data_IF_444685960469
#
_entry.id   IF_444685960469
#
_cell.length_a   1.000
_cell.length_b   1.000
_cell.length_c   1.000
_cell.angle_alpha   90.00
_cell.angle_beta   90.00
_cell.angle_gamma   90.00
#
_symmetry.space_group_name_H-M   'P 1'
#
loop_
_entity.id
_entity.type
_entity.pdbx_description
1 polymer ?
#
# COMPACT_ATOMS: atom_id res chain seq x y z
N UNK A 1 16.57 -35.96 10.99
CA UNK A 1 16.63 -35.41 12.00
C UNK A 1 15.89 -34.25 11.57
N UNK A 2 14.30 -34.08 12.54
CA UNK A 2 13.25 -33.34 12.36
C UNK A 2 13.35 -31.94 12.85
N UNK A 3 13.66 -30.78 12.25
CA UNK A 3 13.42 -29.18 12.66
C UNK A 3 12.14 -28.95 12.68
N UNK A 4 11.47 -29.32 13.83
CA UNK A 4 10.30 -28.89 14.46
C UNK A 4 10.03 -27.41 14.32
N UNK A 5 9.36 -26.63 12.83
CA UNK A 5 9.11 -25.45 13.07
C UNK A 5 8.32 -24.91 14.25
N UNK A 6 8.31 -24.55 14.97
CA UNK A 6 7.27 -24.27 16.15
C UNK A 6 6.58 -22.98 15.91
N UNK A 7 5.29 -23.23 14.80
CA UNK A 7 4.90 -22.26 14.43
C UNK A 7 3.57 -22.16 15.85
N UNK A 8 4.20 -20.90 16.62
CA UNK A 8 3.23 -20.36 18.02
C UNK A 8 2.08 -19.95 17.21
N UNK A 9 0.47 -20.25 17.62
CA UNK A 9 -0.25 -20.38 17.41
C UNK A 9 -1.18 -18.85 18.04
N UNK A 10 -0.48 -17.82 17.68
CA UNK A 10 -0.77 -15.97 18.38
C UNK A 10 -2.21 -16.03 18.69
N UNK A 11 -2.97 -16.23 17.35
CA UNK A 11 -4.33 -16.41 18.47
C UNK A 11 -4.78 -17.01 19.49
N UNK A 12 -4.55 -18.46 19.72
CA UNK A 12 -4.27 -19.25 20.93
C UNK A 12 -3.29 -18.42 22.06
N UNK A 13 -2.33 -17.56 21.73
CA UNK A 13 -1.67 -16.85 22.81
C UNK A 13 -2.41 -15.42 23.08
N UNK A 14 -3.12 -14.83 22.21
CA UNK A 14 -4.01 -13.88 22.46
C UNK A 14 -5.34 -14.21 23.46
N UNK A 15 -5.39 -15.20 23.26
CA UNK A 15 -6.44 -15.96 24.25
C UNK A 15 -6.21 -15.79 26.06
N UNK A 16 -4.98 -16.00 26.05
CA UNK A 16 -4.30 -16.75 26.98
C UNK A 16 -3.45 -15.11 28.02
N UNK A 17 -2.74 -14.43 27.05
CA UNK A 17 -1.95 -13.01 27.88
C UNK A 17 -2.58 -12.15 26.84
N UNK A 18 -3.50 -11.39 28.21
CA UNK A 18 -4.53 -10.37 28.07
C UNK A 18 -4.18 -9.34 28.12
N UNK A 19 -4.63 -8.01 28.08
CA UNK A 19 -4.09 -6.73 28.56
C UNK A 19 -3.97 -6.48 29.96
N UNK A 20 -4.75 -6.68 30.70
CA UNK A 20 -4.61 -6.18 32.02
C UNK A 20 -3.50 -7.21 33.10
N UNK A 21 -3.40 -8.23 32.39
CA UNK A 21 -1.97 -8.96 32.61
C UNK A 21 -0.79 -8.65 32.21
N UNK A 22 -0.54 -8.11 30.96
CA UNK A 22 0.37 -7.26 29.97
C UNK A 22 0.81 -6.10 31.46
N UNK A 23 -0.37 -5.19 31.28
CA UNK A 23 -0.50 -3.87 31.75
C UNK A 23 0.37 -4.10 33.08
N UNK A 24 0.11 -5.17 34.35
CA UNK A 24 0.87 -5.28 35.21
C UNK A 24 2.66 -6.05 34.77
N UNK A 25 2.68 -6.92 34.09
CA UNK A 25 3.90 -7.06 33.59
C UNK A 25 4.97 -6.25 32.88
N UNK A 26 4.23 -4.97 32.79
CA UNK A 26 5.39 -3.74 32.28
C UNK A 26 5.09 -2.90 33.25
N UNK A 27 5.13 -2.84 34.25
CA UNK A 27 4.79 -2.08 35.47
C UNK A 27 4.26 -0.57 35.27
N UNK A 28 2.99 -0.67 34.46
CA UNK A 28 2.41 0.60 34.20
C UNK A 28 1.44 1.02 35.25
N UNK A 29 1.60 2.53 35.71
CA UNK A 29 0.86 2.99 36.84
C UNK A 29 -0.58 2.79 36.45
N UNK A 30 -1.73 2.72 37.47
CA UNK A 30 -2.92 2.68 37.76
C UNK A 30 -3.23 1.37 37.29
N UNK A 31 -4.66 1.28 37.42
CA UNK A 31 -5.41 -0.16 37.13
C UNK A 31 -5.92 -0.26 36.29
N UNK A 32 -5.76 -1.30 35.31
CA UNK A 32 -6.74 -1.61 34.15
C UNK A 32 -7.78 -1.96 34.49
N UNK A 33 -8.89 -1.40 34.01
CA UNK A 33 -10.31 -1.11 34.17
C UNK A 33 -11.51 -0.99 32.92
N UNK A 34 -12.80 -1.20 32.86
CA UNK A 34 -13.81 -0.80 32.37
C UNK A 34 -13.27 0.69 31.50
N UNK A 35 -13.43 1.29 32.39
CA UNK A 35 -12.71 2.61 32.32
C UNK A 35 -11.81 3.48 33.17
N UNK A 36 -10.72 3.86 32.92
CA UNK A 36 -9.57 3.75 33.65
C UNK A 36 -8.66 5.25 33.49
N UNK A 37 -8.13 6.04 33.66
CA UNK A 37 -6.62 7.02 33.29
C UNK A 37 -5.69 6.23 32.33
N UNK A 38 -5.47 6.99 31.33
CA UNK A 38 -4.44 6.53 30.26
C UNK A 38 -3.10 6.40 30.96
N UNK A 39 -2.36 5.22 31.01
CA UNK A 39 -1.28 5.14 31.34
C UNK A 39 0.18 5.69 30.80
N UNK A 40 -0.24 6.21 29.31
CA UNK A 40 0.74 6.31 28.36
C UNK A 40 0.50 7.92 28.44
N UNK A 41 -0.16 8.76 29.41
CA UNK A 41 -0.38 10.35 28.99
C UNK A 41 -0.76 10.57 30.19
N UNK A 42 -0.70 11.80 30.52
CA UNK A 42 -1.41 12.60 31.84
C UNK A 42 -3.13 12.59 31.33
N UNK A 43 -3.66 12.18 32.36
CA UNK A 43 -5.43 11.61 32.22
C UNK A 43 -5.83 12.23 33.31
N UNK A 44 -6.33 13.63 33.25
CA UNK A 44 -7.10 14.52 34.59
C UNK A 44 -8.41 13.72 34.48
N UNK A 45 -9.14 13.27 33.40
CA UNK A 45 -10.30 12.75 33.70
C UNK A 45 -10.25 11.14 32.73
N UNK A 46 -10.82 10.03 33.43
CA UNK A 46 -10.60 8.93 33.46
C UNK A 46 -11.12 8.08 31.53
N UNK A 47 -10.30 8.71 30.65
CA UNK A 47 -10.58 8.38 29.48
C UNK A 47 -10.33 7.12 28.51
N UNK A 48 -9.24 6.18 29.22
CA UNK A 48 -8.68 4.72 28.81
C UNK A 48 -9.37 3.60 29.11
N UNK A 49 -10.11 2.79 28.26
CA UNK A 49 -10.78 1.50 28.00
C UNK A 49 -10.34 0.49 27.92
N UNK A 50 -11.05 -0.60 28.82
CA UNK A 50 -10.03 -2.20 28.15
C UNK A 50 -11.15 -2.88 28.64
N UNK A 51 -11.91 -3.51 27.57
CA UNK A 51 -12.66 -4.22 27.07
C UNK A 51 -12.91 -5.47 26.19
N UNK A 52 -13.92 -5.82 26.03
CA UNK A 52 -14.16 -7.42 25.91
C UNK A 52 -13.11 -8.55 26.56
N UNK A 53 -13.55 -8.35 27.81
CA UNK A 53 -12.95 -9.07 28.67
C UNK A 53 -11.36 -8.93 29.00
N UNK A 54 -10.86 -8.11 28.48
CA UNK A 54 -9.53 -7.72 28.43
C UNK A 54 -8.47 -8.01 27.49
N UNK A 55 -8.85 -8.31 26.27
CA UNK A 55 -8.63 -8.67 24.94
C UNK A 55 -8.05 -7.31 23.88
N UNK A 56 -9.10 -5.70 24.34
CA UNK A 56 -8.77 -4.86 23.88
C UNK A 56 -8.95 -3.49 24.94
N UNK A 57 -8.55 -2.27 24.29
CA UNK A 57 -8.32 -1.63 24.55
C UNK A 57 -8.39 -0.36 23.64
N UNK A 58 -8.70 0.91 24.33
CA UNK A 58 -9.15 2.23 23.77
C UNK A 58 -8.83 3.36 24.53
N UNK A 59 -8.06 4.39 24.05
CA UNK A 59 -7.84 5.70 24.48
C UNK A 59 -8.94 6.77 23.73
N UNK A 60 -10.01 6.83 24.44
CA UNK A 60 -11.26 8.23 24.10
C UNK A 60 -10.66 9.53 23.72
N UNK A 61 -9.50 9.77 24.72
CA UNK A 61 -8.96 11.22 24.34
C UNK A 61 -8.05 11.44 23.04
N UNK A 62 -7.08 10.26 22.59
CA UNK A 62 -6.41 10.37 21.95
C UNK A 62 -7.13 9.82 20.18
N UNK A 63 -8.40 8.61 20.50
CA UNK A 63 -8.72 7.84 19.26
C UNK A 63 -7.89 6.86 19.38
N UNK A 64 -7.08 6.25 19.98
CA UNK A 64 -6.00 4.97 19.61
C UNK A 64 -6.73 3.80 20.34
N UNK A 65 -6.62 2.85 19.34
CA UNK A 65 -6.81 1.77 20.27
C UNK A 65 -6.28 -0.07 19.75
N UNK A 66 -6.46 -0.62 20.21
CA UNK A 66 -5.85 -1.61 19.77
C UNK A 66 -6.45 -3.56 20.77
N UNK A 67 -5.12 -4.72 19.81
CA UNK A 67 -5.51 -5.18 20.97
C UNK A 67 -3.91 -5.88 21.80
N UNK A 68 -3.80 -6.39 22.38
CA UNK A 68 -2.41 -6.38 23.50
C UNK A 68 -1.19 -6.66 22.79
N UNK A 69 -1.08 -6.94 21.54
CA UNK A 69 0.19 -6.47 20.74
C UNK A 69 0.17 -4.91 20.34
N UNK A 70 -0.86 -4.42 19.92
CA UNK A 70 -0.21 -2.74 20.02
C UNK A 70 -0.56 -2.01 21.41
N UNK A 71 -1.16 -2.66 22.53
CA UNK A 71 -1.11 -1.97 23.57
C UNK A 71 0.89 -1.98 23.51
N UNK A 72 1.38 -3.23 23.95
CA UNK A 72 2.86 -3.31 24.10
C UNK A 72 3.48 -2.14 23.24
N UNK A 73 3.22 -2.60 22.40
CA UNK A 73 4.19 -1.58 20.91
C UNK A 73 3.60 -0.45 21.27
N UNK A 74 2.58 0.32 21.80
CA UNK A 74 2.39 1.67 22.25
C UNK A 74 3.21 1.72 23.74
N UNK A 75 3.08 0.78 24.92
CA UNK A 75 4.03 1.19 26.12
C UNK A 75 5.12 1.31 25.69
N UNK A 76 6.01 0.39 24.86
CA UNK A 76 7.31 0.81 24.51
C UNK A 76 7.61 1.15 23.48
N UNK A 77 6.67 1.88 23.02
CA UNK A 77 7.14 2.68 21.73
C UNK A 77 8.13 2.44 20.98
N UNK A 78 7.60 0.50 20.45
CA UNK A 78 8.45 -0.01 19.74
C UNK A 78 7.61 -0.47 18.62
N UNK A 79 7.67 -1.07 17.60
CA UNK A 79 7.39 -1.46 16.22
C UNK A 79 6.48 -2.74 16.75
N UNK A 80 5.55 -2.95 16.05
CA UNK A 80 4.52 -4.42 15.82
C UNK A 80 5.23 -5.28 15.88
N UNK A 81 6.59 -5.44 15.49
CA UNK A 81 7.72 -6.85 15.21
C UNK A 81 7.81 -7.44 16.50
N UNK A 82 8.81 -5.99 16.94
CA UNK A 82 9.10 -5.95 18.38
C UNK A 82 8.48 -6.46 19.55
N UNK A 83 7.08 -6.13 19.50
CA UNK A 83 6.06 -5.75 19.92
C UNK A 83 5.23 -7.61 20.26
N UNK A 84 5.34 -8.15 19.01
CA UNK A 84 5.02 -9.70 19.03
C UNK A 84 6.19 -10.47 19.51
N UNK A 85 7.35 -10.18 19.64
CA UNK A 85 8.31 -10.46 20.22
C UNK A 85 8.38 -10.71 21.89
N UNK A 86 8.15 -9.65 21.86
CA UNK A 86 7.70 -9.06 23.92
C UNK A 86 6.79 -9.60 24.17
N UNK A 87 5.40 -9.87 23.19
CA UNK A 87 4.11 -10.62 23.68
C UNK A 87 4.79 -11.89 23.82
N UNK A 88 5.47 -13.03 22.73
CA UNK A 88 5.67 -14.14 23.05
C UNK A 88 6.74 -14.29 24.30
N UNK A 89 7.83 -13.66 24.61
CA UNK A 89 8.08 -13.45 26.13
C UNK A 89 7.55 -13.70 26.98
N UNK A 90 6.41 -12.63 26.97
CA UNK A 90 5.88 -12.17 28.31
C UNK A 90 4.90 -13.46 28.46
N UNK A 91 4.02 -14.22 26.93
CA UNK A 91 3.48 -15.50 27.48
C UNK A 91 4.58 -16.76 27.41
N UNK A 92 5.91 -16.56 28.27
CA UNK A 92 6.15 -17.73 28.18
C UNK A 92 7.01 -18.37 27.14
N UNK A 93 6.82 -18.42 25.82
CA UNK A 93 7.09 -18.61 25.30
C UNK A 93 8.73 -18.91 24.54
N UNK A 94 9.42 -19.62 24.23
CA UNK A 94 11.23 -19.11 24.18
C UNK A 94 11.31 -18.59 22.84
N UNK A 95 11.36 -17.35 23.12
CA UNK A 95 12.07 -16.85 21.79
C UNK A 95 13.63 -17.44 21.41
N UNK A 96 14.47 -17.80 20.56
CA UNK A 96 15.78 -17.94 20.49
C UNK A 96 16.07 -16.48 20.78
N UNK A 97 16.55 -16.48 21.50
CA UNK A 97 17.81 -15.56 21.72
C UNK A 97 19.27 -15.68 21.02
N UNK A 98 20.00 -15.21 19.76
CA UNK A 98 20.27 -15.47 19.26
C UNK A 98 21.77 -14.50 19.48
N UNK A 99 22.39 -14.78 20.44
CA UNK A 99 23.85 -13.76 20.99
C UNK A 99 24.16 -13.32 19.68
N UNK A 100 24.90 -12.42 19.57
CA UNK A 100 25.85 -11.41 18.83
C UNK A 100 27.13 -12.21 18.49
N UNK A 101 27.62 -12.68 17.73
CA UNK A 101 29.49 -12.19 17.51
C UNK A 101 29.22 -12.69 16.25
N UNK A 102 30.88 -11.99 15.60
CA UNK A 102 30.72 -11.31 14.21
C UNK A 102 30.54 -12.37 12.93
N UNK A 103 30.26 -11.98 12.16
CA UNK A 103 30.12 -12.29 10.54
C UNK A 103 30.90 -13.49 10.18
N UNK A 104 29.94 -14.23 9.92
CA UNK A 104 30.41 -14.96 8.31
C UNK A 104 29.04 -15.56 8.56
N UNK A 105 28.75 -15.76 6.47
CA UNK A 105 27.51 -15.56 5.73
C UNK A 105 26.76 -16.58 5.89
N UNK A 106 25.27 -16.69 6.09
CA UNK A 106 24.26 -17.18 5.13
C UNK A 106 23.19 -16.65 4.55
N UNK A 107 22.63 -15.35 3.92
CA UNK A 107 21.92 -15.05 3.20
C UNK A 107 20.45 -14.74 3.92
N UNK A 108 20.64 -14.17 4.43
CA UNK A 108 18.74 -13.13 4.37
C UNK A 108 18.39 -13.07 2.95
N UNK A 109 17.03 -13.94 2.98
CA UNK A 109 16.46 -14.08 1.45
C UNK A 109 15.99 -12.64 1.86
N UNK A 110 16.62 -11.39 1.15
CA UNK A 110 16.44 -10.03 0.93
C UNK A 110 14.73 -9.87 0.55
N UNK A 111 13.74 -9.25 1.51
CA UNK A 111 12.52 -9.11 0.75
C UNK A 111 13.00 -8.04 0.11
N UNK A 112 12.19 -8.19 -1.27
CA UNK A 112 12.00 -7.01 -2.25
C UNK A 112 11.78 -5.56 -1.83
N UNK A 113 11.36 -5.63 -0.67
CA UNK A 113 11.21 -4.46 0.30
C UNK A 113 12.25 -3.38 0.67
N UNK A 114 13.27 -4.57 1.26
CA UNK A 114 14.77 -4.05 2.03
C UNK A 114 15.40 -3.81 0.48
N UNK A 115 15.70 -4.39 -0.71
CA UNK A 115 16.46 -3.82 -1.54
C UNK A 115 16.12 -2.58 -2.32
N UNK A 116 14.42 -2.45 -2.36
CA UNK A 116 13.83 -1.41 -3.19
C UNK A 116 13.86 0.33 -2.50
N UNK A 117 13.89 0.09 -1.02
CA UNK A 117 13.97 0.79 0.28
C UNK A 117 15.36 1.24 0.16
N UNK A 118 16.52 0.59 -0.31
CA UNK A 118 18.06 0.59 -0.17
C UNK A 118 18.59 1.19 -1.33
N UNK A 119 17.78 1.38 -2.63
CA UNK A 119 17.97 2.05 -3.85
C UNK A 119 17.23 3.59 -4.16
N UNK A 120 16.79 4.04 -2.77
CA UNK A 120 16.29 5.24 -2.59
C UNK A 120 17.17 6.08 -2.57
N UNK A 121 17.09 7.38 -3.35
CA UNK A 121 18.11 8.48 -3.17
C UNK A 121 17.42 9.55 -1.70
N UNK A 122 18.33 9.79 -1.16
CA UNK A 122 17.22 10.71 -0.12
C UNK A 122 16.42 11.66 -0.64
N UNK A 123 15.37 12.00 0.22
CA UNK A 123 14.36 12.73 -0.30
C UNK A 123 14.71 14.21 -1.22
N UNK A 124 14.80 14.37 -2.08
CA UNK A 124 15.20 15.92 -3.11
C UNK A 124 13.77 16.82 -2.64
N UNK A 125 14.10 18.02 -2.55
CA UNK A 125 13.23 19.19 -1.82
C UNK A 125 12.44 18.67 -2.84
N UNK A 126 10.93 19.03 -2.13
CA UNK A 126 9.82 19.35 -3.58
C UNK A 126 10.26 20.69 -4.46
N UNK A 127 9.95 20.29 -5.93
CA UNK A 127 10.53 21.73 -6.97
C UNK A 127 9.33 22.44 -7.07
N UNK A 128 9.35 23.74 -6.78
CA UNK A 128 8.29 24.70 -6.64
C UNK A 128 7.16 24.69 -7.64
N UNK A 129 7.27 24.11 -8.73
CA UNK A 129 6.09 23.72 -9.29
C UNK A 129 5.56 22.23 -9.87
N UNK A 130 6.16 21.50 -8.36
CA UNK A 130 5.09 20.13 -8.46
C UNK A 130 4.50 20.00 -7.34
N UNK A 131 4.36 19.00 -7.43
CA UNK A 131 2.45 18.74 -6.20
C UNK A 131 2.33 20.07 -4.98
N UNK A 132 1.31 20.30 -5.36
CA UNK A 132 0.71 21.64 -4.26
C UNK A 132 0.41 20.64 -2.97
N UNK A 133 0.45 19.43 -2.50
CA UNK A 133 -0.37 18.97 -1.67
C UNK A 133 1.31 17.95 -0.71
N UNK A 134 1.06 18.38 0.56
CA UNK A 134 1.94 17.65 1.34
C UNK A 134 1.71 16.03 1.08
N UNK A 135 2.88 15.18 0.92
CA UNK A 135 2.67 14.20 1.27
C UNK A 135 2.75 13.17 2.68
N UNK A 136 2.23 12.37 2.89
CA UNK A 136 1.93 12.05 4.38
C UNK A 136 2.10 9.84 3.54
N UNK A 137 2.79 9.79 4.91
CA UNK A 137 2.97 8.09 5.24
C UNK A 137 1.53 7.65 5.60
N UNK A 138 1.25 6.71 4.84
CA UNK A 138 0.02 5.83 5.05
C UNK A 138 0.63 5.09 6.89
N UNK A 139 -1.20 5.32 7.57
CA UNK A 139 -1.01 4.43 8.79
C UNK A 139 -1.31 2.91 8.33
N UNK A 140 -1.34 2.19 9.04
CA UNK A 140 -1.60 0.56 8.83
C UNK A 140 -3.26 0.47 8.71
N UNK A 141 -3.85 1.72 9.45
CA UNK A 141 -5.40 1.65 9.08
C UNK A 141 -5.31 1.77 7.83
N UNK A 142 -4.46 2.96 7.16
CA UNK A 142 -4.90 3.47 5.66
C UNK A 142 -4.84 1.65 5.10
N UNK A 143 -3.48 1.40 5.26
CA UNK A 143 -3.67 0.47 4.24
C UNK A 143 -4.48 -0.65 4.28
N UNK A 144 -5.27 -1.60 4.97
CA UNK A 144 -5.89 -1.60 5.74
C UNK A 144 -7.22 -1.23 4.64
N UNK A 145 -7.50 -0.14 4.66
CA UNK A 145 -8.48 0.29 4.57
C UNK A 145 -8.44 0.54 2.97
N UNK A 146 -7.69 1.24 2.08
CA UNK A 146 -7.85 0.45 0.48
C UNK A 146 -7.24 -1.05 0.22
N UNK A 147 -6.52 -1.77 0.77
CA UNK A 147 -6.53 -2.99 0.31
C UNK A 147 -8.29 -4.25 0.62
N UNK A 148 -8.89 -3.59 1.47
CA UNK A 148 -10.54 -3.80 1.78
C UNK A 148 -11.38 -3.56 0.69
N UNK A 149 -11.26 -2.00 0.64
CA UNK A 149 -12.04 -1.48 -0.68
C UNK A 149 -11.57 -1.50 -1.93
N UNK A 150 -11.00 -2.25 -2.10
CA UNK A 150 -10.22 -3.04 -3.57
C UNK A 150 -10.38 -4.32 -3.53
N UNK A 151 -10.85 -5.13 -2.43
CA UNK A 151 -10.39 -6.94 -2.43
C UNK A 151 -9.26 -6.98 -2.56
N UNK A 152 -7.93 -6.55 -2.22
CA UNK A 152 -6.97 -6.92 -2.36
C UNK A 152 -6.02 -7.13 -1.60
N UNK A 153 -4.78 -7.48 -1.57
CA UNK A 153 -3.99 -8.21 -0.11
C UNK A 153 -3.33 -7.14 0.53
N UNK A 154 -3.04 -6.52 1.32
CA UNK A 154 -2.24 -5.61 2.15
C UNK A 154 -0.75 -5.35 1.98
N UNK A 155 -0.20 -6.59 1.12
CA UNK A 155 1.05 -6.56 0.38
C UNK A 155 1.10 -6.21 -1.05
N UNK A 156 0.13 -5.90 -1.43
CA UNK A 156 -0.27 -5.25 -2.74
C UNK A 156 0.09 -3.56 -2.52
N UNK A 157 -0.78 -3.49 -1.16
CA UNK A 157 -0.36 -1.99 -1.04
C UNK A 157 0.40 -1.72 -0.36
N UNK A 158 1.54 -2.64 0.60
CA UNK A 158 2.48 -2.47 0.93
C UNK A 158 3.65 -2.36 -0.35
N UNK A 159 3.54 -3.09 -1.39
CA UNK A 159 4.44 -2.86 -2.64
C UNK A 159 4.20 -1.79 -3.49
N UNK A 160 3.18 -1.25 -3.33
CA UNK A 160 2.88 -0.02 -4.15
C UNK A 160 3.94 1.45 -3.50
N UNK A 161 3.66 1.54 -2.06
CA UNK A 161 4.48 2.15 -1.13
C UNK A 161 5.81 2.22 -1.00
N UNK A 162 6.45 0.65 -1.28
CA UNK A 162 7.99 0.31 -1.58
C UNK A 162 8.26 0.75 -2.81
N UNK A 163 7.15 0.81 -3.84
CA UNK A 163 7.61 1.40 -5.25
C UNK A 163 7.45 3.09 -5.44
N UNK A 164 7.40 3.47 -4.30
CA UNK A 164 6.86 4.62 -4.42
C UNK A 164 5.73 5.52 -5.78
N UNK A 165 4.84 4.21 -5.62
CA UNK A 165 3.82 4.47 -6.37
C UNK A 165 2.37 4.74 -5.74
N UNK A 166 2.40 4.45 -4.34
CA UNK A 166 1.28 4.87 -3.70
C UNK A 166 1.62 6.16 -2.58
N UNK A 167 0.74 6.68 -1.90
CA UNK A 167 1.31 7.37 -1.05
C UNK A 167 -0.45 8.21 -0.50
N UNK A 168 -0.32 8.72 0.72
CA UNK A 168 -1.58 9.39 1.27
C UNK A 168 -1.33 11.02 1.48
N UNK A 169 -2.65 11.38 1.49
CA UNK A 169 -2.25 12.91 1.44
C UNK A 169 -4.52 13.38 2.08
N UNK A 170 -4.18 14.45 2.38
CA UNK A 170 -5.66 15.24 2.59
C UNK A 170 -5.56 16.18 1.50
N UNK A 171 -6.90 15.56 0.65
CA UNK A 171 -7.28 16.50 -0.79
C UNK A 171 -8.42 16.94 -0.64
N UNK A 172 -8.80 18.22 -0.79
CA UNK A 172 -10.23 19.09 -0.66
C UNK A 172 -10.38 18.80 0.56
N UNK A 173 -10.04 18.54 1.71
CA UNK A 173 -10.65 18.06 3.13
C UNK A 173 -10.86 17.17 3.47
N UNK A 174 -10.35 16.06 2.54
CA UNK A 174 -10.64 14.29 2.32
C UNK A 174 -9.57 14.01 2.81
N UNK A 175 -9.66 12.90 3.69
CA UNK A 175 -7.97 11.60 3.66
C UNK A 175 -8.73 10.93 2.57
N UNK A 176 -7.02 10.73 1.76
CA UNK A 176 -7.19 10.44 0.35
C UNK A 176 -5.80 9.45 0.19
N UNK A 177 -6.30 8.31 -1.01
CA UNK A 177 -4.85 7.20 -1.09
C UNK A 177 -4.40 7.92 -2.06
N UNK A 178 -3.64 7.71 -2.70
CA UNK A 178 -2.69 8.81 -3.57
C UNK A 178 -2.39 7.87 -5.10
N UNK A 179 -2.27 7.79 -6.02
CA UNK A 179 -1.22 6.95 -7.14
C UNK A 179 -0.62 8.06 -7.32
N UNK A 180 0.87 7.60 -7.45
CA UNK A 180 1.58 8.38 -7.64
C UNK A 180 2.85 7.86 -8.70
N UNK A 181 3.35 8.73 -9.55
CA UNK A 181 4.75 8.34 -10.12
C UNK A 181 5.88 8.51 -9.23
N UNK A 182 6.80 7.33 -9.12
CA UNK A 182 7.57 7.23 -8.40
C UNK A 182 8.76 8.98 -8.00
N UNK A 183 8.43 9.78 -9.51
CA UNK A 183 9.23 11.22 -9.63
C UNK A 183 8.12 12.26 -9.45
N UNK A 184 7.07 11.92 -9.00
CA UNK A 184 5.52 12.77 -8.69
C UNK A 184 5.17 13.34 -9.90
N UNK A 185 5.60 12.68 -11.02
CA UNK A 185 5.03 13.54 -12.67
C UNK A 185 3.49 13.67 -12.53
N UNK A 186 2.63 12.83 -11.87
CA UNK A 186 1.56 11.79 -12.45
C UNK A 186 0.80 11.76 -11.10
N UNK A 187 -0.24 12.18 -10.66
CA UNK A 187 -0.71 11.80 -9.22
C UNK A 187 -2.58 12.38 -9.79
N UNK A 188 -3.07 10.78 -9.12
CA UNK A 188 -4.40 10.70 -8.79
C UNK A 188 -5.30 10.53 -7.42
N UNK A 189 -5.64 11.25 -6.68
CA UNK A 189 -6.28 11.13 -5.20
C UNK A 189 -7.63 10.27 -5.47
N UNK A 190 -7.84 9.36 -4.53
CA UNK A 190 -9.33 8.84 -4.42
C UNK A 190 -9.49 8.98 -2.92
N UNK A 191 -10.55 9.60 -2.40
CA UNK A 191 -11.10 9.39 -1.02
C UNK A 191 -10.80 8.04 -0.44
N UNK A 192 -10.44 8.02 0.98
CA UNK A 192 -10.18 6.83 1.98
C UNK A 192 -11.62 6.16 1.90
N UNK A 193 -12.39 7.28 2.12
CA UNK A 193 -13.85 6.82 2.40
C UNK A 193 -14.84 6.08 1.02
N UNK A 194 -14.20 6.33 0.02
CA UNK A 194 -14.77 5.35 -1.11
C UNK A 194 -15.38 6.68 -1.32
N UNK A 195 -16.13 7.38 -0.72
CA UNK A 195 -17.00 8.00 -2.15
C UNK A 195 -16.21 8.91 -3.20
N UNK A 196 -17.04 9.74 -3.75
CA UNK A 196 -16.79 10.89 -4.97
C UNK A 196 -16.31 12.00 -4.04
N UNK A 197 -15.80 12.81 -4.98
CA UNK A 197 -15.21 14.48 -4.73
C UNK A 197 -16.52 15.02 -5.37
N UNK A 198 -16.71 16.20 -4.45
CA UNK A 198 -17.66 16.79 -4.76
C UNK A 198 -16.79 18.17 -6.28
N UNK A 199 -17.93 18.82 -6.72
CA UNK A 199 -17.79 19.72 -7.86
C UNK A 199 -16.94 20.95 -7.31
N UNK A 200 -16.00 21.18 -7.99
CA UNK A 200 -15.06 22.27 -7.51
C UNK A 200 -14.39 22.97 -8.19
N UNK A 201 -14.74 24.41 -8.36
CA UNK A 201 -14.47 25.19 -9.69
C UNK A 201 -14.84 24.90 -10.55
N UNK A 202 -14.25 24.67 -11.90
CA UNK A 202 -14.73 23.80 -13.63
C UNK A 202 -14.87 22.37 -13.45
N UNK A 203 -14.40 21.83 -12.13
CA UNK A 203 -14.56 20.47 -12.22
C UNK A 203 -15.83 19.80 -12.12
N UNK A 204 -16.43 18.72 -12.24
CA UNK A 204 -17.54 18.49 -11.77
C UNK A 204 -17.35 17.14 -10.87
N UNK A 205 -18.50 16.31 -10.27
CA UNK A 205 -18.49 15.51 -9.07
C UNK A 205 -17.75 14.18 -9.93
N UNK A 206 -16.18 13.83 -9.57
CA UNK A 206 -15.60 12.86 -10.24
C UNK A 206 -15.09 12.22 -8.86
N UNK A 207 -14.67 10.57 -9.47
CA UNK A 207 -14.67 9.22 -8.24
C UNK A 207 -13.22 9.74 -7.85
N UNK A 208 -12.22 10.31 -9.27
CA UNK A 208 -10.74 10.50 -8.83
C UNK A 208 -10.21 11.52 -9.17
N UNK A 209 -9.72 12.09 -8.61
CA UNK A 209 -8.84 13.92 -8.60
C UNK A 209 -7.31 13.73 -9.14
N UNK A 210 -7.27 13.95 -10.50
CA UNK A 210 -5.84 14.58 -10.91
C UNK A 210 -5.03 15.46 -10.13
N UNK A 211 -4.32 15.51 -9.75
CA UNK A 211 -3.73 17.26 -9.04
C UNK A 211 -3.14 17.93 -10.27
N UNK A 212 -3.33 19.47 -9.78
CA UNK A 212 -2.68 20.36 -10.57
C UNK A 212 -1.14 19.93 -11.00
N UNK A 213 -0.53 20.01 -11.69
CA UNK A 213 0.80 19.69 -12.47
C UNK A 213 0.80 18.22 -12.90
N UNK A 214 -0.27 17.31 -12.28
CA UNK A 214 -0.31 15.59 -13.23
C UNK A 214 -0.06 15.80 -14.46
N UNK A 215 1.43 15.14 -15.01
CA UNK A 215 1.46 14.98 -16.99
C UNK A 215 0.56 13.45 -16.93
N UNK A 216 -0.62 13.45 -18.06
CA UNK A 216 -1.49 12.46 -17.95
C UNK A 216 -0.97 11.50 -19.35
N UNK A 217 0.14 12.66 -19.66
CA UNK A 217 0.73 11.44 -21.07
C UNK A 217 1.92 10.96 -20.21
N UNK A 218 2.59 11.57 -19.07
CA UNK A 218 3.40 10.23 -18.55
C UNK A 218 2.78 8.81 -17.79
N UNK A 219 3.11 7.81 -18.27
CA UNK A 219 2.62 5.94 -17.36
C UNK A 219 3.32 6.27 -16.21
N UNK A 220 2.39 6.33 -14.94
CA UNK A 220 2.49 6.00 -13.56
C UNK A 220 3.28 5.00 -13.79
N UNK A 221 4.35 4.55 -12.61
CA UNK A 221 5.42 3.74 -12.56
C UNK A 221 6.29 3.56 -13.15
N UNK A 222 5.86 4.52 -14.44
CA UNK A 222 7.36 4.32 -15.36
C UNK A 222 8.87 4.76 -14.76
N UNK A 223 8.76 5.66 -14.07
CA UNK A 223 10.00 6.26 -13.28
C UNK A 223 10.46 5.18 -12.70
N UNK A 224 9.89 4.18 -11.79
CA UNK A 224 10.32 2.63 -11.36
C UNK A 224 11.39 2.19 -12.18
N UNK A 225 11.44 2.34 -13.23
CA UNK A 225 12.30 1.59 -14.13
C UNK A 225 13.74 2.41 -14.65
N UNK A 226 13.81 3.94 -13.62
CA UNK A 226 14.96 4.30 -13.38
C UNK A 226 15.82 3.23 -12.47
N UNK A 227 15.21 3.08 -11.53
CA UNK A 227 15.92 2.76 -10.34
C UNK A 227 15.84 1.00 -10.16
N UNK A 228 15.06 0.83 -10.73
CA UNK A 228 14.67 -0.86 -10.86
C UNK A 228 14.14 -1.32 -11.95
N UNK A 229 15.91 -1.37 -13.15
CA UNK A 229 15.66 -1.64 -14.57
C UNK A 229 15.57 -3.33 -14.83
N UNK A 230 15.27 -4.08 -13.67
CA UNK A 230 15.45 -5.51 -13.62
C UNK A 230 13.55 -5.80 -13.78
N UNK A 231 12.12 -5.05 -14.02
CA UNK A 231 11.30 -5.52 -14.38
C UNK A 231 11.43 -5.64 -16.08
N UNK A 232 10.89 -6.80 -16.46
CA UNK A 232 11.39 -7.00 -17.82
C UNK A 232 10.08 -7.26 -18.47
N UNK A 233 8.37 -7.48 -17.41
CA UNK A 233 6.99 -7.08 -17.84
C UNK A 233 6.19 -6.07 -17.73
N UNK A 234 5.94 -5.54 -18.36
CA UNK A 234 5.06 -4.13 -17.71
C UNK A 234 3.59 -4.67 -17.51
N UNK A 235 2.72 -4.78 -17.08
CA UNK A 235 0.90 -4.55 -17.30
C UNK A 235 1.03 -2.89 -17.50
N UNK A 236 0.56 -2.85 -18.43
CA UNK A 236 -0.56 -1.34 -18.73
C UNK A 236 -1.79 -1.34 -18.42
N UNK A 237 -2.36 -0.43 -17.40
CA UNK A 237 -3.66 -0.16 -17.28
C UNK A 237 -4.01 1.14 -17.12
N UNK A 238 -5.64 1.70 -17.05
CA UNK A 238 -5.83 2.75 -17.27
C UNK A 238 -6.57 3.29 -16.06
N UNK A 239 -6.85 2.68 -14.78
CA UNK A 239 -6.86 3.22 -13.81
C UNK A 239 -6.00 3.01 -12.30
N UNK A 240 -5.74 3.79 -11.36
CA UNK A 240 -5.02 3.81 -10.66
C UNK A 240 -5.66 2.76 -9.48
N UNK A 241 -7.00 2.12 -9.49
CA UNK A 241 -7.26 0.87 -8.65
C UNK A 241 -6.80 -0.37 -9.31
N UNK A 242 -6.98 -0.54 -10.66
CA UNK A 242 -6.14 -1.45 -11.64
C UNK A 242 -4.47 -1.85 -11.15
N UNK A 243 -4.04 -0.26 -11.03
CA UNK A 243 -2.49 -0.86 -10.91
C UNK A 243 -2.38 -1.22 -9.57
N UNK A 244 -3.53 -1.36 -8.46
CA UNK A 244 -3.06 -1.77 -7.46
C UNK A 244 -3.66 -3.62 -7.61
N UNK A 245 -4.50 -3.54 -8.62
CA UNK A 245 -4.91 -5.16 -8.66
C UNK A 245 -3.70 -5.94 -9.35
N UNK A 246 -3.33 -5.16 -10.36
CA UNK A 246 -2.49 -5.67 -10.91
C UNK A 246 -0.70 -6.10 -10.40
N UNK A 247 -0.81 -5.00 -9.37
CA UNK A 247 0.18 -5.65 -8.15
C UNK A 247 0.03 -6.41 -7.31
N UNK A 248 -1.48 -6.70 -6.74
CA UNK A 248 -1.65 -7.98 -6.19
C UNK A 248 -1.50 -9.49 -6.51
N UNK A 249 -1.90 -9.32 -8.21
CA UNK A 249 -1.55 -10.33 -8.73
C UNK A 249 -0.42 -10.90 -9.10
N UNK A 250 0.42 -9.92 -9.90
CA UNK A 250 2.00 -9.70 -9.59
C UNK A 250 2.69 -10.70 -8.17
N UNK A 251 2.12 -10.03 -6.91
CA UNK A 251 2.14 -10.87 -5.71
C UNK A 251 2.11 -12.42 -5.54
N UNK A 252 0.85 -12.29 -5.70
CA UNK A 252 -0.28 -13.98 -5.74
C UNK A 252 0.36 -14.91 -6.12
N UNK A 253 1.11 -14.37 -7.76
CA UNK A 253 1.67 -15.19 -8.69
C UNK A 253 3.65 -15.26 -8.79
N UNK A 254 3.32 -14.37 -7.30
CA UNK A 254 5.48 -14.74 -7.62
C UNK A 254 5.33 -14.07 -8.51
N UNK A 255 5.37 -13.64 -9.28
CA UNK A 255 5.74 -12.35 -10.76
C UNK A 255 6.39 -11.38 -10.42
N UNK A 256 7.29 -11.76 -9.75
CA UNK A 256 8.80 -10.38 -9.87
C UNK A 256 9.04 -9.52 -10.09
N UNK A 257 9.14 -9.83 -11.35
CA UNK A 257 9.60 -9.67 -12.73
C UNK A 257 8.65 -8.56 -13.50
N UNK A 258 7.30 -8.43 -12.88
CA UNK A 258 6.11 -7.45 -13.57
C UNK A 258 6.16 -6.30 -12.77
N UNK A 259 6.53 -5.05 -13.57
CA UNK A 259 5.65 -3.78 -12.71
C UNK A 259 4.18 -3.52 -13.60
N UNK A 260 3.11 -3.42 -12.88
CA UNK A 260 2.03 -1.94 -13.60
C UNK A 260 2.59 -0.35 -13.90
N UNK A 261 2.33 -0.40 -14.78
CA UNK A 261 2.18 1.22 -15.45
C UNK A 261 0.88 1.42 -15.51
N UNK A 262 0.08 3.11 -15.07
CA UNK A 262 -1.03 3.11 -15.59
C UNK A 262 -0.98 4.61 -16.52
N UNK A 263 -1.94 4.76 -17.50
CA UNK A 263 -2.15 5.83 -18.15
C UNK A 263 -3.51 6.39 -17.56
N UNK A 264 -3.31 7.52 -17.20
CA UNK A 264 -4.97 7.84 -16.14
C UNK A 264 -5.54 9.35 -16.95
N UNK A 265 -7.20 8.61 -16.89
CA UNK A 265 -7.98 9.15 -17.36
C UNK A 265 -8.22 9.21 -18.65
N UNK A 266 -9.14 8.89 -19.24
CA UNK A 266 -10.08 9.10 -20.35
C UNK A 266 -9.78 9.84 -21.32
N UNK A 267 -9.16 9.72 -22.64
CA UNK A 267 -8.85 10.28 -23.76
C UNK A 267 -7.89 11.94 -23.54
N UNK A 268 -7.27 11.52 -22.63
CA UNK A 268 -6.35 12.62 -22.28
C UNK A 268 -4.45 12.21 -22.70
N UNK A 269 -4.17 10.92 -22.51
CA UNK A 269 -3.41 10.14 -22.47
C UNK A 269 -3.54 9.32 -23.88
N UNK A 270 -3.68 9.42 -24.78
CA UNK A 270 -3.34 8.91 -26.15
C UNK A 270 -2.12 8.88 -26.59
N UNK A 271 -1.17 9.76 -25.94
CA UNK A 271 0.40 9.66 -26.04
C UNK A 271 0.92 9.20 -24.54
N UNK A 272 2.17 8.21 -25.56
CA UNK A 272 2.81 8.30 -24.09
C UNK A 272 4.42 9.29 -24.30
N UNK A 273 4.44 10.15 -22.98
CA UNK A 273 5.77 10.49 -23.09
C UNK A 273 6.89 10.29 -23.54
N UNK A 274 7.87 10.48 -24.64
CA UNK A 274 9.05 9.60 -25.38
C UNK A 274 10.24 9.85 -24.33
N UNK A 275 10.05 10.30 -23.07
CA UNK A 275 11.49 9.96 -21.68
C UNK A 275 10.42 8.61 -21.24
N UNK A 276 9.17 8.50 -21.13
CA UNK A 276 8.43 7.07 -20.55
C UNK A 276 8.64 5.85 -21.22
N UNK A 277 8.60 6.15 -23.01
CA UNK A 277 8.88 5.16 -24.19
C UNK A 277 10.03 4.72 -23.80
N UNK A 278 11.36 5.53 -23.81
CA UNK A 278 12.92 5.33 -23.65
C UNK A 278 12.63 4.17 -22.40
N UNK A 279 11.96 4.43 -21.27
CA UNK A 279 12.27 3.50 -19.85
C UNK A 279 11.52 2.31 -20.28
N UNK A 280 10.91 2.06 -21.39
CA UNK A 280 9.96 0.75 -21.90
C UNK A 280 10.63 0.14 -22.61
N UNK A 281 11.94 0.69 -23.51
CA UNK A 281 12.52 0.02 -24.64
C UNK A 281 12.43 -0.98 -24.42
N UNK A 282 12.31 -2.05 -25.45
CA UNK A 282 12.50 -3.46 -25.58
C UNK A 282 11.92 -4.07 -24.54
N UNK A 283 10.86 -3.91 -23.80
CA UNK A 283 10.29 -4.92 -23.07
C UNK A 283 9.09 -5.69 -23.24
N UNK A 284 9.00 -6.34 -22.80
CA UNK A 284 7.27 -6.84 -22.99
C UNK A 284 6.23 -6.32 -22.84
N UNK A 285 5.70 -5.61 -22.68
CA UNK A 285 4.18 -4.51 -21.90
C UNK A 285 2.79 -5.78 -22.73
N UNK A 286 2.24 -5.32 -21.24
CA UNK A 286 0.76 -6.60 -21.77
C UNK A 286 -0.38 -5.48 -21.18
N UNK A 287 -1.15 -5.06 -22.17
CA UNK A 287 -1.95 -3.85 -22.30
C UNK A 287 -3.82 -4.32 -21.41
N UNK A 288 -3.93 -3.84 -20.84
CA UNK A 288 -5.47 -4.68 -19.50
C UNK A 288 -6.62 -3.42 -20.18
N UNK A 289 -7.11 -2.91 -21.53
CA UNK A 289 -7.55 -2.19 -21.61
C UNK A 289 -9.28 -2.14 -21.15
N UNK A 290 -9.91 -0.64 -20.22
CA UNK A 290 -11.24 -0.93 -20.01
C UNK A 290 -12.02 -1.29 -20.86
N UNK A 291 -13.29 -2.20 -20.72
CA UNK A 291 -14.42 -2.67 -21.73
C UNK A 291 -15.25 -1.91 -21.53
N UNK A 292 -15.42 -0.49 -21.76
CA UNK A 292 -15.65 0.96 -21.73
C UNK A 292 -16.74 0.44 -23.13
N UNK A 293 -18.28 0.55 -23.01
CA UNK A 293 -19.80 0.34 -23.89
C UNK A 293 -19.36 1.09 -25.33
N UNK A 294 -18.52 2.27 -25.19
CA UNK A 294 -18.24 3.03 -26.85
C UNK A 294 -16.92 2.16 -27.04
N UNK A 295 -15.89 1.42 -26.91
CA UNK A 295 -15.08 1.16 -27.35
C UNK A 295 -13.62 1.93 -27.14
N UNK A 296 -14.03 2.39 -25.72
CA UNK A 296 -12.54 3.93 -25.77
C UNK A 296 -11.40 3.00 -25.22
N UNK A 297 -11.58 2.55 -24.39
CA UNK A 297 -10.73 1.76 -24.04
C UNK A 297 -9.10 0.84 -25.16
N UNK A 298 -10.29 0.42 -25.54
CA UNK A 298 -9.39 -0.41 -26.79
C UNK A 298 -9.02 0.22 -27.69
N UNK A 299 -9.53 1.21 -28.31
CA UNK A 299 -9.01 2.31 -28.84
C UNK A 299 -7.58 3.05 -28.96
N UNK A 300 -7.77 3.56 -27.14
CA UNK A 300 -6.44 4.02 -26.49
C UNK A 300 -5.08 3.18 -26.36
N UNK A 301 -5.52 1.67 -26.08
CA UNK A 301 -4.58 0.80 -26.28
C UNK A 301 -4.10 0.17 -27.30
N UNK A 302 -4.80 0.30 -28.38
CA UNK A 302 -4.11 0.40 -29.49
C UNK A 302 -3.22 1.47 -30.20
N UNK A 303 -3.45 2.68 -29.65
CA UNK A 303 -2.77 3.91 -29.64
C UNK A 303 -1.30 3.99 -29.16
N UNK A 304 -1.55 3.23 -27.72
CA UNK A 304 -0.44 2.97 -26.99
C UNK A 304 0.55 1.93 -27.78
N UNK A 305 -0.26 0.70 -28.29
CA UNK A 305 0.63 -0.52 -28.83
C UNK A 305 1.52 0.05 -29.60
N UNK A 306 0.65 1.11 -30.68
CA UNK A 306 1.61 1.48 -31.57
C UNK A 306 3.17 2.00 -31.29
N UNK A 307 2.97 2.83 -30.24
CA UNK A 307 3.76 3.97 -29.60
C UNK A 307 4.74 3.01 -28.97
N UNK A 308 4.82 2.08 -28.13
CA UNK A 308 5.64 0.83 -27.27
C UNK A 308 6.57 0.35 -28.79
N UNK A 309 5.56 -0.31 -30.18
CA UNK A 309 5.94 -1.03 -30.59
C UNK A 309 6.86 -0.22 -31.82
N UNK A 310 6.81 1.04 -31.61
CA UNK A 310 7.56 1.79 -32.00
C UNK A 310 9.04 2.06 -31.22
N UNK A 311 9.55 1.64 -30.61
CA UNK A 311 10.29 1.70 -29.47
C UNK A 311 10.68 0.28 -29.22
N UNK A 312 10.74 -1.24 -29.83
CA UNK A 312 10.89 -2.40 -29.85
C UNK A 312 10.44 -2.98 -28.94
N UNK A 313 9.56 -2.33 -28.38
CA UNK A 313 8.50 -3.62 -26.95
C UNK A 313 7.79 -4.76 -27.94
N UNK A 314 7.94 -5.49 -26.86
CA UNK A 314 6.63 -6.76 -27.33
C UNK A 314 5.36 -6.39 -26.68
N UNK A 315 4.61 -6.31 -27.44
CA UNK A 315 3.25 -5.80 -26.90
C UNK A 315 2.32 -7.11 -26.86
N UNK A 316 1.11 -7.16 -26.20
CA UNK A 316 -0.34 -8.22 -26.15
C UNK A 316 -1.11 -6.78 -25.31
N UNK A 317 -2.28 -7.54 -25.85
CA UNK A 317 -3.99 -6.40 -25.50
C UNK A 317 -4.28 -7.90 -24.93
N UNK A 318 -4.77 -7.89 -23.90
CA UNK A 318 -5.79 -8.49 -23.24
C UNK A 318 -7.23 -8.03 -22.78
N UNK A 319 -8.26 -8.16 -23.53
CA UNK A 319 -9.60 -7.74 -23.31
C UNK A 319 -10.07 -9.14 -22.43
N UNK A 320 -11.45 -7.99 -21.48
CA UNK A 320 -12.04 -9.41 -20.64
C UNK A 320 -13.21 -9.19 -21.48
N UNK A 321 -13.64 -9.09 -22.37
CA UNK A 321 -14.59 -9.11 -23.28
C UNK A 321 -15.13 -10.76 -23.27
N UNK A 322 -16.62 -10.68 -22.66
CA UNK A 322 -17.14 -11.83 -22.23
C UNK A 322 -17.03 -12.75 -21.00
N UNK A 323 -16.00 -12.36 -20.25
CA UNK A 323 -15.99 -12.50 -19.00
C UNK A 323 -16.86 -12.26 -17.93
N UNK A 324 -17.38 -12.88 -17.15
CA UNK A 324 -18.33 -12.68 -15.83
C UNK A 324 -17.37 -13.06 -14.46
N UNK A 325 -17.88 -11.82 -13.52
CA UNK A 325 -17.54 -12.24 -12.44
C UNK A 325 -18.15 -13.38 -11.42
N UNK A 326 -17.76 -13.46 -10.05
CA UNK A 326 -18.69 -14.54 -9.74
C UNK A 326 -20.08 -14.72 -9.84
N UNK A 327 -20.73 -13.42 -9.60
CA UNK A 327 -21.81 -12.75 -9.49
C UNK A 327 -22.09 -12.55 -10.89
N UNK A 328 -22.18 -13.32 -11.88
CA UNK A 328 -22.61 -12.88 -13.40
C UNK A 328 -22.67 -11.26 -14.00
N UNK A 329 -21.73 -10.45 -13.21
CA UNK A 329 -21.66 -9.34 -13.56
C UNK A 329 -20.46 -9.22 -14.61
N UNK A 330 -20.51 -8.42 -15.82
CA UNK A 330 -19.68 -7.93 -16.51
C UNK A 330 -18.34 -7.66 -16.06
N UNK A 331 -17.17 -8.32 -16.46
CA UNK A 331 -15.65 -7.87 -15.84
C UNK A 331 -15.70 -6.51 -17.03
N UNK A 332 -14.79 -5.16 -16.20
CA UNK A 332 -14.90 -4.35 -16.63
C UNK A 332 -13.04 -3.84 -17.00
N UNK A 333 -12.39 -4.48 -15.86
CA UNK A 333 -11.36 -3.50 -15.62
C UNK A 333 -10.61 -4.90 -14.61
N UNK A 334 -9.18 -4.75 -14.73
CA UNK A 334 -8.37 -6.08 -14.06
C UNK A 334 -8.48 -5.59 -12.60
#
# INVERSE_FOLDING_TARGET
MNTQRNHHDIPALKERLLIPEVWQKLALQGQPAATCRSPFREDKNPSFSISKDGKRWKDYGTGQNGDVIDFIAMARQITTGEALKVFLELAGVPVPVKGRSPQSGSTRRTSFKEKATALLPPQETPKPEGLCVPLQNGTEADRRLVAESRRITPEAVSLALALRTLTFSIVQGYRCWLIVDAEERCVEARRLDGMPFTSCGTLGRRKAHTLRGSRKDWPLGAAVLRRIPQFRTLLLVEGGPDYLAALHFANELERWDVLPVAMLGRGTGARIDPGALELMRGRRVRIYPHNDADGGGVKSARLWAAQLDGVGCVVDIYEFTGLLRTDGTPIKDL
#
